data_IF_742266935596
#
_entry.id   IF_742266935596
#
_cell.length_a   1.000
_cell.length_b   1.000
_cell.length_c   1.000
_cell.angle_alpha   90.00
_cell.angle_beta   90.00
_cell.angle_gamma   90.00
#
_symmetry.space_group_name_H-M   'P 1'
#
loop_
_entity.id
_entity.type
_entity.pdbx_description
1 polymer ?
#
# COMPACT_ATOMS: atom_id res chain seq x y z
N UNK A 1 -0.54 -4.45 6.78
CA UNK A 1 -1.34 -3.31 5.96
C UNK A 1 -2.66 -3.88 5.33
N UNK A 2 -4.16 -3.39 5.69
CA UNK A 2 -5.35 -4.04 5.60
C UNK A 2 -5.79 -4.42 3.93
N UNK A 3 -4.79 -4.23 3.17
CA UNK A 3 -4.78 -4.58 1.81
C UNK A 3 -4.35 -5.33 1.06
N UNK A 4 -4.51 -6.09 -0.08
CA UNK A 4 -3.67 -6.74 -0.92
C UNK A 4 -2.80 -5.74 -2.12
N UNK A 5 -1.36 -5.75 -1.53
CA UNK A 5 -0.75 -4.78 -1.52
C UNK A 5 0.20 -5.48 -2.38
N UNK A 6 0.36 -3.99 -3.81
CA UNK A 6 1.56 -4.54 -4.78
C UNK A 6 3.30 -4.38 -4.51
N UNK A 7 3.61 -5.11 -5.34
CA UNK A 7 5.02 -4.70 -5.03
C UNK A 7 5.60 -3.66 -5.04
N UNK A 8 5.41 -2.88 -5.93
CA UNK A 8 6.27 -1.75 -6.11
C UNK A 8 6.17 -0.86 -4.76
N UNK A 9 4.43 -0.85 -4.16
CA UNK A 9 4.32 -0.50 -2.66
C UNK A 9 5.32 -0.91 -1.54
N UNK A 10 5.40 -2.37 -1.39
CA UNK A 10 6.17 -2.67 -0.59
C UNK A 10 7.95 -3.18 -0.94
N UNK A 11 8.13 -2.66 -1.96
CA UNK A 11 9.61 -1.90 -2.30
C UNK A 11 9.77 -0.49 -1.88
N UNK A 12 9.03 0.10 -2.06
CA UNK A 12 8.97 1.51 -1.52
C UNK A 12 8.75 1.87 -0.29
N UNK A 13 8.23 0.97 0.64
CA UNK A 13 8.32 0.67 2.11
C UNK A 13 9.78 0.61 2.45
N UNK A 14 10.52 -0.67 2.03
CA UNK A 14 11.49 -1.09 2.37
C UNK A 14 12.83 -0.11 2.24
N UNK A 15 12.44 0.79 0.75
CA UNK A 15 13.75 1.34 0.79
C UNK A 15 13.59 2.54 1.40
N UNK A 16 12.35 3.40 2.22
CA UNK A 16 12.25 3.95 2.75
C UNK A 16 12.45 3.95 4.89
N UNK A 17 12.07 2.62 4.87
CA UNK A 17 12.32 1.79 6.36
C UNK A 17 13.72 2.40 6.61
N UNK A 18 13.44 2.96 8.58
CA UNK A 18 14.67 3.38 8.73
C UNK A 18 14.73 2.26 9.71
N UNK A 19 14.73 1.00 9.53
CA UNK A 19 14.82 -0.61 9.99
C UNK A 19 15.58 -1.11 9.59
N UNK A 20 16.65 -1.90 10.17
CA UNK A 20 17.33 -2.75 9.03
C UNK A 20 16.70 -3.92 8.14
N UNK A 21 15.79 -4.57 9.26
CA UNK A 21 15.07 -5.43 8.32
C UNK A 21 13.54 -4.99 7.94
N UNK A 22 12.80 -4.48 7.27
CA UNK A 22 11.31 -4.34 6.97
C UNK A 22 10.92 -5.51 5.96
N UNK A 23 9.77 -6.11 5.87
CA UNK A 23 8.94 -6.76 5.56
C UNK A 23 7.45 -6.44 5.80
N UNK A 24 6.84 -6.27 4.57
CA UNK A 24 5.15 -5.86 4.40
C UNK A 24 4.75 -7.51 4.89
N UNK A 25 3.22 -7.32 5.59
CA UNK A 25 1.98 -8.33 5.89
C UNK A 25 1.01 -7.78 5.31
N UNK A 26 0.48 -8.28 4.24
CA UNK A 26 -1.11 -7.50 3.87
C UNK A 26 -1.87 -8.41 4.38
N UNK A 27 -3.28 -7.93 4.52
CA UNK A 27 -4.08 -8.56 4.75
C UNK A 27 -4.65 -8.76 6.12
N UNK A 28 -3.64 -7.76 7.14
CA UNK A 28 -3.40 -8.30 8.39
C UNK A 28 -5.07 -6.80 8.88
N UNK A 29 -5.43 -7.57 10.26
CA UNK A 29 -6.06 -6.76 10.86
C UNK A 29 -7.36 -6.17 10.06
N UNK A 30 -7.38 -7.06 9.01
CA UNK A 30 -8.66 -6.22 7.83
C UNK A 30 -8.47 -6.64 6.63
N UNK A 31 -9.55 -6.32 5.63
CA UNK A 31 -9.47 -6.64 4.36
C UNK A 31 -10.36 -5.24 3.45
N UNK A 32 -9.69 -4.66 2.87
CA UNK A 32 -10.04 -3.06 1.85
C UNK A 32 -9.72 -3.59 0.26
N UNK A 33 -9.80 -4.48 0.57
CA UNK A 33 -9.62 -4.82 -1.48
C UNK A 33 -8.00 -4.72 -1.65
N UNK A 34 -7.93 -4.43 -3.21
CA UNK A 34 -6.29 -4.25 -4.06
C UNK A 34 -5.79 -2.79 -3.65
N UNK A 35 -4.32 -2.90 -3.65
CA UNK A 35 -3.72 -1.25 -3.07
C UNK A 35 -2.95 -1.20 -4.45
N UNK A 36 -3.88 -0.47 -5.65
CA UNK A 36 -2.59 -0.92 -6.81
C UNK A 36 -1.91 1.07 -6.60
N UNK A 37 -0.92 1.20 -7.21
CA UNK A 37 -0.73 2.94 -7.23
C UNK A 37 -1.13 3.40 -8.19
N UNK A 38 -1.24 5.23 -8.10
CA UNK A 38 -2.09 6.01 -9.24
C UNK A 38 -1.34 5.57 -10.56
N UNK A 39 -0.07 5.64 -11.05
CA UNK A 39 0.14 5.22 -12.12
C UNK A 39 -0.54 3.66 -12.64
N UNK A 40 -0.58 3.04 -11.67
CA UNK A 40 -1.41 1.26 -11.79
C UNK A 40 -3.10 1.75 -12.30
N UNK A 41 -3.45 2.55 -11.70
CA UNK A 41 -4.78 2.84 -12.10
C UNK A 41 -4.75 3.61 -13.56
N UNK A 42 -3.94 4.47 -13.97
CA UNK A 42 -4.18 4.43 -15.70
C UNK A 42 -3.55 3.70 -16.30
N UNK A 43 -2.79 2.85 -15.98
CA UNK A 43 -2.36 1.57 -17.05
C UNK A 43 -3.96 0.45 -16.86
N UNK A 44 -4.05 0.37 -15.77
CA UNK A 44 -5.36 -1.04 -15.90
C UNK A 44 -5.63 -2.14 -15.20
N UNK A 45 -5.95 -2.89 -15.72
CA UNK A 45 -5.75 -4.33 -14.55
C UNK A 45 -6.82 -4.67 -13.77
N UNK A 46 -7.03 -5.92 -13.63
CA UNK A 46 -8.50 -6.63 -12.56
C UNK A 46 -8.48 -6.02 -11.51
N UNK A 47 -7.07 -5.72 -10.90
CA UNK A 47 -7.18 -5.21 -9.56
C UNK A 47 -7.24 -3.55 -9.53
N UNK A 48 -7.32 -2.81 -11.16
CA UNK A 48 -7.98 -1.59 -10.37
C UNK A 48 -9.28 -1.01 -10.92
N UNK A 49 -10.20 -1.70 -11.49
CA UNK A 49 -11.29 -1.73 -11.82
C UNK A 49 -12.18 -1.47 -10.68
N UNK A 50 -13.15 -0.82 -10.75
CA UNK A 50 -13.91 -0.35 -9.62
C UNK A 50 -14.46 -1.77 -9.32
N UNK A 51 -14.70 -1.92 -7.79
CA UNK A 51 -15.35 -3.66 -7.94
C UNK A 51 -15.25 -3.51 -6.01
N UNK A 52 -16.06 -4.84 -5.46
CA UNK A 52 -16.19 -4.86 -4.06
C UNK A 52 -14.86 -5.33 -3.81
N UNK A 53 -13.84 -5.90 -4.39
CA UNK A 53 -12.39 -5.66 -4.36
C UNK A 53 -11.59 -5.15 -4.63
N UNK A 54 -12.17 -3.74 -4.93
CA UNK A 54 -11.11 -2.61 -5.32
C UNK A 54 -12.11 -1.20 -5.63
N UNK A 55 -11.86 -0.88 -4.61
CA UNK A 55 -12.72 0.33 -4.13
C UNK A 55 -12.08 1.48 -3.31
N UNK A 56 -10.75 1.74 -3.47
CA UNK A 56 -9.89 2.42 -2.69
C UNK A 56 -9.85 3.84 -4.15
N UNK A 57 -9.69 4.46 -3.45
CA UNK A 57 -9.10 6.21 -4.53
C UNK A 57 -8.07 6.07 -4.89
N UNK A 58 -7.84 6.57 -5.67
CA UNK A 58 -6.77 6.74 -6.46
C UNK A 58 -5.40 6.91 -5.60
N UNK A 59 -5.49 7.40 -4.89
CA UNK A 59 -3.98 8.11 -4.59
C UNK A 59 -4.40 7.31 -2.46
N UNK A 60 -4.99 5.86 -3.01
CA UNK A 60 -4.90 5.93 -1.29
C UNK A 60 -3.78 5.09 -1.31
N UNK A 61 -2.76 4.41 -1.65
CA UNK A 61 -1.53 4.14 -1.67
C UNK A 61 -0.40 5.06 -1.39
N UNK A 62 -0.03 6.23 -1.79
CA UNK A 62 0.59 7.31 -1.34
C UNK A 62 0.36 8.03 -0.13
N UNK A 63 -0.80 7.87 0.35
CA UNK A 63 -1.73 8.09 1.51
C UNK A 63 -1.25 7.48 2.81
N UNK A 64 -1.02 5.57 2.27
CA UNK A 64 -1.12 4.82 3.18
C UNK A 64 0.21 4.90 3.72
N UNK A 65 1.33 5.17 2.51
CA UNK A 65 2.88 4.85 2.77
C UNK A 65 3.24 6.13 3.34
N UNK A 66 2.55 7.30 3.03
CA UNK A 66 2.94 8.74 4.09
C UNK A 66 2.59 8.45 5.45
N UNK A 67 1.10 7.76 6.12
CA UNK A 67 0.86 7.69 7.24
C UNK A 67 1.86 6.37 7.82
N UNK A 68 2.35 5.66 6.96
CA UNK A 68 3.13 4.80 7.72
C UNK A 68 4.49 5.29 8.23
N UNK A 69 4.95 6.12 7.11
CA UNK A 69 6.54 6.73 7.53
C UNK A 69 6.55 7.43 8.69
N UNK A 70 5.37 8.15 8.96
CA UNK A 70 5.23 9.02 10.23
C UNK A 70 5.07 8.44 11.70
N UNK A 71 4.33 7.31 11.13
CA UNK A 71 4.81 6.15 12.29
C UNK A 71 6.28 5.24 12.59
N UNK A 72 6.88 5.55 11.70
CA UNK A 72 7.95 4.49 11.78
C UNK A 72 9.13 5.93 12.35
N UNK A 73 8.52 7.42 11.96
CA UNK A 73 9.54 7.86 12.65
C UNK A 73 9.23 8.56 14.20
N UNK A 74 8.12 7.94 14.20
CA UNK A 74 7.71 7.58 15.77
C UNK A 74 8.30 6.51 16.79
N UNK A 75 8.83 5.96 16.72
CA UNK A 75 9.47 4.97 17.12
C UNK A 75 10.83 4.38 16.54
N UNK A 76 11.45 5.42 15.49
CA UNK A 76 12.71 5.35 15.29
C UNK A 76 13.48 6.41 16.22
#
# INVERSE_FOLDING_TARGET
IHCEVFVEIGLEIKDRSPFEDTFTIELANGYNGYLPTPKHHELGGYETWRAKSSYLEPEASPQIVTVLMDLFDEIH
#
